data_IF_951655805085
#
_entry.id   IF_951655805085
#
_cell.length_a   1.000
_cell.length_b   1.000
_cell.length_c   1.000
_cell.angle_alpha   90.00
_cell.angle_beta   90.00
_cell.angle_gamma   90.00
#
_symmetry.space_group_name_H-M   'P 1'
#
loop_
_entity.id
_entity.type
_entity.pdbx_description
1 polymer ?
#
# COMPACT_ATOMS: atom_id res chain seq x y z
N UNK A 1 15.46 -9.47 10.26
CA UNK A 1 15.32 -8.10 10.14
C UNK A 1 13.87 -7.94 9.94
N UNK A 2 13.02 -7.38 11.17
CA UNK A 2 11.80 -7.36 11.23
C UNK A 2 11.59 -5.81 11.38
N UNK A 3 10.67 -5.10 10.34
CA UNK A 3 9.96 -4.22 9.96
C UNK A 3 8.37 -4.04 10.85
N UNK A 4 8.47 -3.63 11.78
CA UNK A 4 6.65 -3.62 12.25
C UNK A 4 6.16 -4.63 12.09
N UNK A 5 7.00 -5.58 12.70
CA UNK A 5 6.89 -7.11 13.53
C UNK A 5 6.88 -7.87 12.27
N UNK A 6 7.34 -7.63 10.89
CA UNK A 6 7.05 -8.54 9.81
C UNK A 6 8.52 -8.40 9.34
N UNK A 7 8.78 -9.75 9.04
CA UNK A 7 10.46 -10.45 8.87
C UNK A 7 10.59 -9.58 7.69
N UNK A 8 11.77 -8.62 7.21
CA UNK A 8 11.85 -8.05 5.74
C UNK A 8 12.87 -9.06 5.15
N UNK A 9 14.21 -9.17 5.81
CA UNK A 9 15.26 -9.50 5.66
C UNK A 9 15.86 -10.75 6.63
N UNK A 10 16.42 -11.36 6.20
CA UNK A 10 17.11 -12.84 7.05
C UNK A 10 18.63 -13.06 5.74
N UNK A 11 19.52 -13.29 6.90
CA UNK A 11 21.05 -13.01 6.54
C UNK A 11 21.42 -14.60 7.22
N UNK A 12 21.96 -15.16 7.23
CA UNK A 12 22.94 -16.99 7.75
C UNK A 12 23.83 -16.34 7.63
N UNK A 13 24.74 -16.74 8.59
CA UNK A 13 26.38 -16.83 8.56
C UNK A 13 26.54 -18.19 8.65
N UNK A 14 27.44 -18.81 7.86
CA UNK A 14 27.23 -19.64 7.57
C UNK A 14 29.14 -20.18 8.63
N UNK A 15 30.01 -19.47 8.18
CA UNK A 15 31.16 -19.01 8.80
C UNK A 15 31.94 -17.65 9.36
N UNK A 16 32.70 -18.18 10.22
CA UNK A 16 33.61 -17.62 11.16
C UNK A 16 32.62 -17.85 12.67
N UNK A 17 32.85 -18.14 13.78
CA UNK A 17 32.56 -17.83 15.16
C UNK A 17 32.94 -16.42 15.75
N UNK A 18 31.90 -15.03 15.52
CA UNK A 18 32.77 -14.24 15.92
C UNK A 18 33.25 -14.04 17.61
N UNK A 19 34.96 -14.01 17.18
CA UNK A 19 35.10 -13.74 18.99
C UNK A 19 34.73 -12.78 19.57
N UNK A 20 34.44 -13.36 21.05
CA UNK A 20 34.05 -11.98 21.57
C UNK A 20 34.14 -10.76 21.71
N UNK A 21 33.86 -9.58 21.18
CA UNK A 21 34.18 -8.39 20.99
C UNK A 21 34.30 -8.27 19.48
N UNK A 22 34.21 -8.68 18.45
CA UNK A 22 34.33 -8.68 17.22
C UNK A 22 32.49 -7.89 16.73
N UNK A 23 33.08 -6.83 15.91
CA UNK A 23 31.30 -6.54 15.68
C UNK A 23 31.67 -6.81 13.89
N UNK A 24 30.20 -6.65 14.20
CA UNK A 24 29.45 -7.45 12.26
C UNK A 24 29.30 -6.59 12.31
N UNK A 25 28.75 -5.83 10.89
CA UNK A 25 28.36 -5.09 10.59
C UNK A 25 27.25 -5.64 9.03
N UNK A 26 25.98 -5.20 9.59
CA UNK A 26 24.84 -5.80 8.17
C UNK A 26 23.96 -4.74 7.96
N UNK A 27 24.39 -4.40 6.36
CA UNK A 27 23.17 -4.01 5.86
C UNK A 27 22.33 -4.66 5.83
N UNK A 28 20.97 -4.02 5.04
CA UNK A 28 20.22 -4.34 4.78
C UNK A 28 19.01 -2.97 4.37
N UNK A 29 18.17 -3.46 3.14
CA UNK A 29 17.69 -2.24 2.63
C UNK A 29 16.20 -1.95 3.08
N UNK A 30 15.50 -1.19 3.32
CA UNK A 30 13.47 -1.29 4.34
C UNK A 30 13.17 0.18 3.62
N UNK A 31 12.05 -0.26 2.76
CA UNK A 31 10.90 1.06 2.36
C UNK A 31 10.20 1.75 3.43
N UNK A 32 10.75 2.86 4.13
CA UNK A 32 9.82 3.10 4.93
C UNK A 32 8.44 3.84 4.29
N UNK A 33 7.69 4.01 5.44
CA UNK A 33 6.03 4.26 4.95
C UNK A 33 6.02 5.75 6.40
N UNK A 34 5.39 6.60 5.33
CA UNK A 34 5.14 7.93 6.31
C UNK A 34 4.90 7.15 7.53
N UNK A 35 5.33 8.39 8.85
CA UNK A 35 5.14 7.86 10.21
C UNK A 35 6.43 7.31 10.96
N UNK A 36 5.81 6.87 12.21
CA UNK A 36 6.99 5.97 12.78
C UNK A 36 7.23 4.09 11.99
N UNK A 37 8.11 3.71 12.12
CA UNK A 37 8.52 2.54 11.20
C UNK A 37 9.47 1.88 12.29
N UNK A 38 8.85 0.91 13.26
CA UNK A 38 9.83 0.42 14.39
C UNK A 38 10.77 -0.78 13.52
N UNK A 39 12.27 -0.70 13.01
CA UNK A 39 13.08 -1.75 13.16
C UNK A 39 13.61 -2.62 14.18
N UNK A 40 13.63 -3.87 14.08
CA UNK A 40 13.79 -4.71 15.14
C UNK A 40 14.64 -5.74 14.54
N UNK A 41 15.68 -5.87 15.37
CA UNK A 41 16.61 -6.82 15.02
C UNK A 41 16.77 -8.28 15.58
N UNK A 42 16.79 -9.73 14.71
CA UNK A 42 16.71 -10.88 15.86
C UNK A 42 18.09 -11.47 15.53
N UNK A 43 18.93 -11.63 16.51
CA UNK A 43 19.97 -12.79 16.25
C UNK A 43 19.81 -13.74 17.10
N UNK A 44 20.20 -14.65 16.27
CA UNK A 44 19.69 -16.09 16.84
C UNK A 44 21.60 -17.28 16.32
N UNK A 45 21.60 -17.56 17.81
CA UNK A 45 22.66 -18.62 17.69
C UNK A 45 22.46 -20.27 17.52
N UNK A 46 23.49 -20.72 16.72
CA UNK A 46 22.88 -21.83 16.35
C UNK A 46 22.15 -22.82 16.76
N UNK A 47 21.57 -22.91 18.67
CA UNK A 47 20.96 -23.40 19.06
C UNK A 47 18.99 -22.39 18.94
N UNK A 48 19.20 -21.57 18.44
CA UNK A 48 18.00 -20.89 18.40
C UNK A 48 17.70 -19.84 19.53
N UNK A 49 18.96 -19.66 20.01
CA UNK A 49 18.91 -18.58 21.65
C UNK A 49 18.88 -17.33 20.57
N UNK A 50 18.08 -16.75 21.30
CA UNK A 50 17.83 -14.86 20.88
C UNK A 50 18.94 -14.11 21.98
N UNK A 51 19.43 -13.48 20.83
CA UNK A 51 20.76 -12.48 21.53
C UNK A 51 19.49 -11.33 21.83
N UNK A 52 19.92 -10.61 22.65
CA UNK A 52 19.15 -9.13 23.15
C UNK A 52 18.95 -8.26 22.35
N UNK A 53 18.14 -8.00 21.95
CA UNK A 53 17.47 -6.96 21.44
C UNK A 53 16.54 -5.95 21.53
N UNK A 54 16.71 -4.44 21.20
CA UNK A 54 15.92 -3.34 21.01
C UNK A 54 15.47 -2.98 20.23
N UNK A 55 14.47 -2.28 19.68
CA UNK A 55 13.64 -1.53 18.52
C UNK A 55 14.31 -0.08 18.26
N UNK A 56 14.48 0.15 17.47
CA UNK A 56 14.57 1.56 16.81
C UNK A 56 13.80 1.87 16.04
N UNK A 57 13.10 3.53 16.49
CA UNK A 57 12.37 3.93 15.62
C UNK A 57 12.31 4.65 15.31
N UNK A 58 12.36 4.57 13.94
CA UNK A 58 12.31 5.46 12.53
C UNK A 58 11.44 6.65 12.34
N UNK A 59 11.73 7.64 12.50
CA UNK A 59 10.30 8.62 12.37
C UNK A 59 10.59 9.21 10.80
N UNK A 60 9.88 8.73 9.48
CA UNK A 60 9.63 9.72 8.23
C UNK A 60 8.49 10.37 7.86
N UNK A 61 9.01 11.08 7.76
CA UNK A 61 7.89 12.07 7.27
C UNK A 61 7.92 12.17 5.49
N UNK A 62 7.19 11.46 5.07
CA UNK A 62 7.11 11.08 3.63
C UNK A 62 6.25 12.76 2.97
N UNK A 63 6.64 13.14 1.58
CA UNK A 63 6.08 14.06 0.96
C UNK A 63 4.67 14.00 0.66
N UNK A 64 3.89 14.79 1.29
CA UNK A 64 1.95 14.94 0.95
C UNK A 64 2.12 14.41 -0.36
N UNK A 65 0.82 14.00 -0.15
CA UNK A 65 0.50 13.67 -2.02
C UNK A 65 0.26 14.72 -2.70
N UNK A 66 0.09 14.97 -3.73
CA UNK A 66 0.31 16.43 -4.51
C UNK A 66 -0.39 15.92 -5.66
N UNK A 67 -0.77 15.24 -6.06
CA UNK A 67 -1.24 14.56 -7.98
C UNK A 67 -2.93 15.07 -7.42
N UNK A 68 -4.11 15.46 -8.11
CA UNK A 68 -5.03 15.13 -8.13
C UNK A 68 -5.76 14.10 -9.04
N UNK A 69 -6.17 13.24 -8.73
CA UNK A 69 -6.80 11.84 -9.49
C UNK A 69 -8.14 12.51 -10.18
N UNK A 70 -8.23 12.46 -11.19
CA UNK A 70 -9.44 12.73 -11.85
C UNK A 70 -10.16 11.10 -12.46
N UNK A 71 -11.75 11.26 -12.17
CA UNK A 71 -12.22 9.92 -12.92
C UNK A 71 -13.30 10.17 -13.38
N UNK A 72 -13.35 9.23 -14.51
CA UNK A 72 -15.11 9.30 -15.26
C UNK A 72 -15.22 7.95 -14.81
N UNK A 73 -16.31 7.68 -14.51
CA UNK A 73 -17.19 6.53 -13.93
C UNK A 73 -18.39 6.37 -14.74
N UNK A 74 -18.53 5.34 -15.54
CA UNK A 74 -19.62 5.32 -16.19
C UNK A 74 -20.24 3.87 -16.07
N UNK A 75 -21.48 3.80 -15.69
CA UNK A 75 -22.59 2.63 -15.84
C UNK A 75 -23.70 2.50 -16.31
N UNK A 76 -24.27 1.86 -17.47
CA UNK A 76 -25.33 1.73 -18.30
C UNK A 76 -25.74 0.82 -17.95
N UNK A 77 -27.34 0.67 -17.62
CA UNK A 77 -28.35 -0.48 -17.27
C UNK A 77 -29.47 -0.36 -18.16
N UNK A 78 -29.24 0.76 -18.94
CA UNK A 78 -30.74 1.17 -19.71
C UNK A 78 -30.17 1.46 -21.09
N UNK A 79 -30.74 0.45 -22.10
CA UNK A 79 -29.79 0.89 -23.43
C UNK A 79 -31.54 1.31 -23.83
N UNK A 80 -31.33 2.21 -25.25
CA UNK A 80 -32.34 1.90 -25.90
C UNK A 80 -32.91 1.12 -26.82
N UNK A 81 -32.17 -0.01 -27.26
CA UNK A 81 -32.50 -1.46 -27.17
C UNK A 81 -32.60 -2.34 -26.17
N UNK A 82 -33.91 -2.00 -25.05
CA UNK A 82 -34.21 -2.60 -23.72
C UNK A 82 -33.45 -4.32 -23.67
N UNK A 83 -33.61 -4.99 -24.99
CA UNK A 83 -33.07 -6.24 -24.76
C UNK A 83 -31.43 -6.43 -24.55
N UNK A 84 -30.83 -5.34 -24.42
CA UNK A 84 -29.57 -4.96 -23.68
C UNK A 84 -29.36 -4.75 -22.75
N UNK A 85 -30.69 -4.32 -21.83
CA UNK A 85 -30.62 -3.71 -20.60
C UNK A 85 -29.73 -4.84 -19.77
N UNK A 86 -28.90 -4.32 -18.59
CA UNK A 86 -27.88 -4.28 -17.64
C UNK A 86 -29.03 -4.31 -16.53
N UNK A 87 -28.16 -4.98 -15.36
CA UNK A 87 -28.94 -4.92 -13.65
C UNK A 87 -27.53 -4.34 -13.03
N UNK A 88 -26.82 -4.30 -13.06
CA UNK A 88 -25.68 -3.76 -12.19
C UNK A 88 -24.83 -2.75 -12.49
N UNK A 89 -24.24 -2.23 -13.84
CA UNK A 89 -23.33 -1.53 -14.41
C UNK A 89 -23.37 -0.33 -13.92
N UNK A 90 -24.45 0.53 -13.52
CA UNK A 90 -24.55 1.58 -12.45
C UNK A 90 -24.27 1.02 -11.50
N UNK A 91 -24.18 0.39 -10.76
CA UNK A 91 -24.35 0.22 -8.97
C UNK A 91 -22.61 -0.40 -9.16
N UNK A 92 -22.10 -0.98 -10.15
CA UNK A 92 -20.51 -1.45 -10.41
C UNK A 92 -19.90 -0.19 -10.36
N UNK A 93 -20.51 0.66 -10.84
CA UNK A 93 -19.42 2.14 -11.43
C UNK A 93 -19.44 2.97 -10.31
N UNK A 94 -21.03 3.25 -9.52
CA UNK A 94 -20.93 3.82 -8.32
C UNK A 94 -20.00 2.92 -7.26
N UNK A 95 -19.75 1.92 -6.90
CA UNK A 95 -19.14 1.06 -5.81
C UNK A 95 -17.91 1.58 -6.60
N UNK A 96 -17.02 1.23 -7.56
CA UNK A 96 -15.88 1.15 -7.88
C UNK A 96 -15.34 2.71 -7.85
N UNK A 97 -16.03 4.11 -8.23
CA UNK A 97 -15.71 5.59 -8.15
C UNK A 97 -15.84 5.81 -6.65
N UNK A 98 -16.67 4.99 -5.87
CA UNK A 98 -16.30 5.43 -4.23
C UNK A 98 -15.45 4.83 -3.70
N UNK A 99 -14.73 3.93 -3.73
CA UNK A 99 -13.76 2.85 -2.96
C UNK A 99 -12.44 4.19 -3.89
N UNK A 100 -12.64 4.38 -4.94
CA UNK A 100 -11.09 5.37 -5.33
C UNK A 100 -11.40 6.61 -4.84
N UNK A 101 -12.72 6.99 -4.75
CA UNK A 101 -12.89 8.65 -4.03
C UNK A 101 -12.32 8.47 -2.70
N UNK A 102 -12.43 7.67 -1.47
CA UNK A 102 -11.89 7.38 -0.49
C UNK A 102 -10.09 6.94 -0.38
N UNK A 103 -9.32 7.32 -1.62
CA UNK A 103 -8.17 7.60 -1.79
C UNK A 103 -7.71 8.65 -1.53
N UNK A 104 -8.87 9.83 -1.60
CA UNK A 104 -8.37 11.45 -1.23
C UNK A 104 -7.58 11.52 -0.16
N UNK A 105 -6.61 12.41 0.48
CA UNK A 105 -5.55 12.42 1.38
C UNK A 105 -4.65 11.53 1.79
N UNK A 106 -4.70 10.31 1.13
CA UNK A 106 -4.23 8.94 1.60
C UNK A 106 -2.81 8.92 0.32
N UNK A 107 -3.45 8.81 -0.98
CA UNK A 107 -2.52 8.44 -2.22
C UNK A 107 -2.19 10.20 -2.57
N UNK A 108 -3.31 10.01 -3.09
CA UNK A 108 -4.22 11.60 -3.95
C UNK A 108 -4.09 12.51 -2.88
N UNK A 109 -3.31 14.20 -3.14
CA UNK A 109 -4.19 15.26 -2.71
C UNK A 109 -5.79 15.24 -2.71
N UNK A 110 -6.33 15.11 -3.94
CA UNK A 110 -7.93 15.40 -3.80
C UNK A 110 -7.95 14.17 -5.29
N UNK A 111 -9.26 13.52 -5.25
CA UNK A 111 -10.13 12.72 -6.08
C UNK A 111 -11.40 13.43 -6.66
N UNK A 112 -11.50 13.49 -7.73
CA UNK A 112 -12.55 14.29 -8.59
C UNK A 112 -13.20 13.17 -9.48
N UNK A 113 -14.51 12.81 -8.67
CA UNK A 113 -14.99 11.83 -9.68
C UNK A 113 -16.33 12.56 -10.56
N UNK A 114 -16.60 12.26 -11.65
CA UNK A 114 -17.55 12.64 -12.60
C UNK A 114 -18.21 11.33 -12.72
N UNK A 115 -19.42 10.73 -12.65
CA UNK A 115 -20.41 9.66 -13.08
C UNK A 115 -21.08 10.23 -14.20
N UNK A 116 -21.42 8.92 -15.13
CA UNK A 116 -22.21 9.14 -16.33
C UNK A 116 -23.29 7.80 -16.17
N UNK A 117 -24.11 7.48 -16.16
CA UNK A 117 -25.40 6.90 -16.19
C UNK A 117 -26.03 6.96 -17.09
N UNK A 118 -26.83 5.87 -17.70
CA UNK A 118 -27.97 5.13 -18.13
C UNK A 118 -27.84 6.39 -19.82
N UNK A 119 -29.22 7.22 -19.94
CA UNK A 119 -28.96 8.55 -20.98
C UNK A 119 -27.72 9.25 -20.41
N UNK A 120 -27.48 9.64 -19.06
CA UNK A 120 -26.28 10.74 -19.05
C UNK A 120 -25.16 10.18 -19.95
N UNK A 121 -25.12 9.00 -20.42
CA UNK A 121 -23.64 8.46 -20.78
C UNK A 121 -23.94 8.84 -22.32
N UNK A 122 -24.34 8.86 -22.99
CA UNK A 122 -25.01 9.62 -24.55
C UNK A 122 -24.61 11.08 -24.61
N UNK A 123 -23.58 10.74 -25.89
CA UNK A 123 -22.90 11.93 -26.22
C UNK A 123 -24.73 12.79 -27.26
N UNK A 124 -24.96 13.83 -26.39
CA UNK A 124 -25.92 14.84 -27.60
C UNK A 124 -24.79 15.03 -28.67
N UNK A 125 -25.70 14.83 -30.28
CA UNK A 125 -25.16 15.19 -31.24
C UNK A 125 -25.41 15.85 -31.54
#
# INVERSE_FOLDING_TARGET
>A
MYQNGKLIDVKYYTDTKPKAGNKIEVSFTAQLVSGTTSLRQMHLARGRLEGKSSPILVKFNAPKPASTLYILATGVDKYENSKYNLKYAKADAVSLSGEVAGLKNKIFKDVVVKTLFDADATIKM
#
